data_IF_321472442468
#
_entry.id   IF_321472442468
#
_cell.length_a   1.000
_cell.length_b   1.000
_cell.length_c   1.000
_cell.angle_alpha   90.00
_cell.angle_beta   90.00
_cell.angle_gamma   90.00
#
_symmetry.space_group_name_H-M   'P 1'
#
loop_
_entity.id
_entity.type
_entity.pdbx_description
1 polymer ?
#
# COMPACT_ATOMS: atom_id res chain seq x y z
N UNK A 1 -3.51 10.17 -10.50
CA UNK A 1 -3.42 11.05 -9.46
C UNK A 1 -4.08 11.72 -8.68
N UNK A 2 -4.89 12.43 -9.26
CA UNK A 2 -6.72 13.06 -9.06
C UNK A 2 -6.95 12.26 -8.41
N UNK A 3 -7.28 10.75 -8.82
CA UNK A 3 -8.27 9.69 -8.10
C UNK A 3 -7.83 9.08 -6.78
N UNK A 4 -6.09 9.30 -6.99
CA UNK A 4 -5.64 9.14 -5.19
C UNK A 4 -6.06 9.88 -4.22
N UNK A 5 -6.34 11.49 -4.84
CA UNK A 5 -6.46 12.67 -3.54
C UNK A 5 -7.84 12.18 -3.06
N UNK A 6 -8.73 12.06 -4.34
CA UNK A 6 -10.64 11.98 -3.79
C UNK A 6 -10.26 10.56 -3.15
N UNK A 7 -9.77 9.49 -3.14
CA UNK A 7 -9.58 8.01 -2.39
C UNK A 7 -9.47 8.61 -0.92
N UNK A 8 -8.02 9.51 -0.89
CA UNK A 8 -7.56 10.18 0.86
C UNK A 8 -8.42 11.18 1.12
N UNK A 9 -9.52 11.77 0.22
CA UNK A 9 -9.99 12.71 1.08
C UNK A 9 -11.29 12.23 1.48
N UNK A 10 -12.09 11.05 0.82
CA UNK A 10 -13.41 10.11 1.76
C UNK A 10 -12.63 9.33 2.52
N UNK A 11 -11.46 8.86 2.73
CA UNK A 11 -11.08 8.16 4.29
C UNK A 11 -10.80 9.11 5.29
N UNK A 12 -10.52 10.02 5.30
CA UNK A 12 -10.17 11.36 5.65
C UNK A 12 -11.71 11.87 6.41
N UNK A 13 -12.46 11.89 5.54
CA UNK A 13 -13.59 12.11 5.72
C UNK A 13 -14.29 11.01 6.72
N UNK A 14 -14.56 9.74 6.68
CA UNK A 14 -14.99 9.31 7.32
C UNK A 14 -14.06 8.67 8.43
N UNK A 15 -12.85 8.90 8.09
CA UNK A 15 -12.05 8.67 9.53
C UNK A 15 -11.96 9.84 10.44
N UNK A 16 -12.68 10.92 10.20
CA UNK A 16 -12.81 12.45 11.02
C UNK A 16 -14.42 12.13 11.47
N UNK A 17 -15.02 11.51 10.77
CA UNK A 17 -17.13 10.91 11.17
C UNK A 17 -16.89 9.90 12.38
N UNK A 18 -15.26 8.89 12.73
CA UNK A 18 -15.25 7.84 13.44
C UNK A 18 -14.64 8.70 14.82
N UNK A 19 -14.00 9.43 14.59
CA UNK A 19 -13.60 10.18 16.08
C UNK A 19 -14.16 11.01 16.40
N UNK A 20 -15.05 11.76 16.05
CA UNK A 20 -15.97 12.35 16.51
C UNK A 20 -17.07 11.57 17.08
N UNK A 21 -17.65 10.64 16.36
CA UNK A 21 -18.37 9.43 16.96
C UNK A 21 -17.62 8.86 18.40
N UNK A 22 -16.52 8.45 18.29
CA UNK A 22 -16.10 8.04 19.36
C UNK A 22 -15.10 9.01 20.68
N UNK A 23 -15.63 10.67 20.40
CA UNK A 23 -15.35 11.60 21.24
C UNK A 23 -13.62 11.80 20.70
N UNK A 24 -12.72 11.37 20.21
CA UNK A 24 -11.44 11.52 19.91
C UNK A 24 -11.46 12.67 19.14
N UNK A 25 -9.80 12.98 19.22
CA UNK A 25 -9.07 14.47 18.52
C UNK A 25 -9.27 14.44 16.79
N UNK A 26 -10.02 14.95 15.99
CA UNK A 26 -9.84 15.01 15.02
C UNK A 26 -9.42 16.23 14.27
N UNK A 27 -8.40 17.03 14.68
CA UNK A 27 -7.91 18.24 14.86
C UNK A 27 -6.45 17.74 13.44
N UNK A 28 -6.03 16.59 13.63
CA UNK A 28 -5.02 16.10 13.22
C UNK A 28 -5.63 15.68 11.26
N UNK A 29 -6.59 14.53 11.63
CA UNK A 29 -7.45 14.34 10.02
C UNK A 29 -8.12 15.53 9.59
N UNK A 30 -8.40 16.87 9.93
CA UNK A 30 -8.91 17.75 9.23
C UNK A 30 -7.95 18.70 8.60
N UNK A 31 -6.90 18.73 9.36
CA UNK A 31 -5.85 19.52 9.03
C UNK A 31 -5.18 18.56 7.60
N UNK A 32 -5.53 17.10 7.63
CA UNK A 32 -5.08 16.41 6.56
C UNK A 32 -6.02 16.95 4.87
N UNK A 33 -7.01 16.37 5.47
CA UNK A 33 -8.51 16.99 4.93
C UNK A 33 -7.86 18.46 3.93
N UNK A 34 -8.04 19.43 4.64
CA UNK A 34 -7.70 20.90 4.67
C UNK A 34 -6.49 20.76 3.11
N UNK A 35 -5.21 20.52 3.42
CA UNK A 35 -4.19 19.93 2.87
C UNK A 35 -4.25 19.45 1.38
N UNK A 36 -5.11 18.19 1.31
CA UNK A 36 -5.84 17.55 -0.10
C UNK A 36 -6.63 18.55 -1.23
N UNK A 37 -7.65 18.83 -0.03
CA UNK A 37 -8.42 19.94 -0.77
C UNK A 37 -7.62 21.12 -1.38
N UNK A 38 -6.57 21.90 -0.73
CA UNK A 38 -5.64 23.26 -0.89
C UNK A 38 -4.96 21.94 -2.81
N UNK A 39 -4.60 21.25 -2.41
CA UNK A 39 -4.05 20.38 -3.72
C UNK A 39 -4.26 19.86 -4.86
N UNK A 40 -6.00 19.63 -4.51
CA UNK A 40 -7.09 19.62 -5.56
C UNK A 40 -7.26 20.91 -6.36
N UNK A 41 -7.31 22.08 -5.58
CA UNK A 41 -7.74 23.72 -5.96
C UNK A 41 -6.11 24.03 -7.18
N UNK A 42 -4.95 23.64 -6.73
CA UNK A 42 -4.20 23.87 -7.26
C UNK A 42 -3.94 23.21 -8.34
N UNK A 43 -4.26 21.68 -8.40
CA UNK A 43 -4.29 20.80 -9.64
C UNK A 43 -4.89 21.51 -11.16
N UNK A 44 -5.94 21.69 -10.51
CA UNK A 44 -7.04 22.47 -11.36
C UNK A 44 -6.55 24.09 -12.19
N UNK A 45 -5.70 24.30 -11.30
CA UNK A 45 -5.08 25.40 -12.02
C UNK A 45 -3.47 25.33 -12.86
N UNK A 46 -2.94 24.43 -12.41
CA UNK A 46 -1.42 24.42 -12.18
C UNK A 46 -1.25 24.36 -14.14
N UNK A 47 -0.13 25.14 -14.46
CA UNK A 47 0.43 24.20 -15.66
C UNK A 47 1.32 23.33 -15.93
N UNK A 48 1.58 22.83 -17.40
CA UNK A 48 2.00 21.35 -16.83
C UNK A 48 3.49 20.77 -16.26
N UNK A 49 3.95 22.15 -16.45
CA UNK A 49 5.27 22.01 -15.40
C UNK A 49 5.37 22.16 -13.55
N UNK A 50 4.36 22.70 -13.60
CA UNK A 50 3.84 22.95 -11.94
C UNK A 50 3.05 21.85 -11.48
N UNK A 51 2.28 20.98 -12.66
CA UNK A 51 1.88 19.59 -12.19
C UNK A 51 3.54 18.40 -11.99
N UNK A 52 4.11 18.68 -12.68
CA UNK A 52 5.13 17.47 -12.63
C UNK A 52 5.65 18.13 -10.95
N UNK A 53 5.88 19.43 -10.65
CA UNK A 53 6.54 19.67 -9.18
C UNK A 53 5.14 19.23 -7.91
N UNK A 54 3.90 19.30 -8.62
CA UNK A 54 2.94 18.79 -7.41
C UNK A 54 2.85 17.42 -7.29
N UNK A 55 3.77 16.73 -7.92
CA UNK A 55 3.67 15.11 -8.37
C UNK A 55 4.27 14.41 -6.67
N UNK A 56 5.40 15.11 -6.06
CA UNK A 56 5.77 14.87 -5.08
C UNK A 56 5.12 14.99 -3.88
N UNK A 57 4.30 16.00 -3.68
CA UNK A 57 3.52 16.59 -2.72
C UNK A 57 2.07 15.53 -2.30
N UNK A 58 1.37 15.35 -3.83
CA UNK A 58 0.52 14.91 -3.95
C UNK A 58 0.63 13.49 -3.30
N UNK A 59 1.95 12.42 -3.37
CA UNK A 59 2.31 11.35 -3.15
C UNK A 59 2.47 11.47 -1.52
N UNK A 60 3.06 12.55 -1.05
CA UNK A 60 3.29 13.21 0.73
C UNK A 60 1.69 12.96 1.47
N UNK A 61 1.18 14.06 0.76
CA UNK A 61 0.03 14.12 1.26
C UNK A 61 -1.10 13.13 1.50
N UNK A 62 -1.25 11.82 0.24
CA UNK A 62 -1.74 11.23 0.34
C UNK A 62 -0.94 9.85 1.32
N UNK A 63 0.23 9.65 2.03
CA UNK A 63 0.83 9.15 2.55
C UNK A 63 0.12 9.14 3.79
N UNK A 64 0.67 10.93 4.40
CA UNK A 64 0.00 11.64 5.56
C UNK A 64 -1.01 11.65 6.27
N UNK A 65 -2.60 11.40 4.66
CA UNK A 65 -3.46 11.09 4.91
C UNK A 65 -3.82 9.88 5.45
N UNK A 66 -3.37 8.77 5.08
CA UNK A 66 -3.28 7.43 5.11
C UNK A 66 -2.64 7.35 7.01
N UNK A 67 -1.75 7.72 7.20
CA UNK A 67 -1.32 7.76 8.67
C UNK A 67 -2.19 8.22 9.50
N UNK A 68 -2.84 9.54 9.05
CA UNK A 68 -4.09 10.11 9.99
C UNK A 68 -5.43 9.35 10.27
N UNK A 69 -5.65 8.93 9.02
CA UNK A 69 -6.94 7.51 9.12
C UNK A 69 -6.52 6.36 9.63
N UNK A 70 -5.46 6.22 10.14
CA UNK A 70 -5.05 4.99 11.03
C UNK A 70 -5.15 5.34 12.30
N UNK A 71 -4.10 6.61 12.60
CA UNK A 71 -4.39 7.19 14.07
C UNK A 71 -5.94 7.15 14.35
N UNK A 72 -6.92 7.57 13.56
CA UNK A 72 -7.85 8.26 13.55
C UNK A 72 -9.12 6.66 13.96
N UNK A 73 -8.66 5.55 13.51
CA UNK A 73 -9.27 4.14 13.72
C UNK A 73 -8.75 3.75 15.02
N UNK A 74 -7.81 3.82 15.26
CA UNK A 74 -7.14 3.45 16.54
C UNK A 74 -7.80 4.14 17.71
N UNK A 75 -7.59 5.59 17.53
CA UNK A 75 -8.77 6.30 18.69
C UNK A 75 -10.24 5.99 18.82
N UNK A 76 -10.82 5.70 17.71
CA UNK A 76 -12.05 5.44 17.40
C UNK A 76 -12.23 4.07 18.19
N UNK A 77 -11.27 3.44 17.99
CA UNK A 77 -12.02 1.71 18.69
C UNK A 77 -11.22 1.44 20.21
N UNK A 78 -11.10 2.50 21.11
CA UNK A 78 -10.61 1.83 22.03
C UNK A 78 -11.56 0.81 23.14
N UNK A 79 -10.77 -0.31 23.58
CA UNK A 79 -10.22 -1.32 24.49
C UNK A 79 -11.22 -2.75 24.06
N UNK A 80 -12.54 -2.06 22.98
CA UNK A 80 -13.19 -3.63 22.32
C UNK A 80 -12.62 -3.48 21.10
N UNK A 81 -11.95 -2.48 20.82
CA UNK A 81 -11.57 -2.38 18.84
C UNK A 81 -9.89 -2.90 18.86
N UNK A 82 -9.11 -3.22 19.65
CA UNK A 82 -7.37 -3.24 20.22
C UNK A 82 -7.86 -4.88 18.39
N UNK A 83 -8.74 -5.63 18.42
CA UNK A 83 -8.68 -6.27 17.16
C UNK A 83 -8.87 -5.72 15.91
N UNK A 84 -10.07 -4.96 15.87
CA UNK A 84 -10.34 -4.35 14.84
C UNK A 84 -9.01 -3.47 13.88
N UNK A 85 -7.92 -2.49 14.87
CA UNK A 85 -6.35 -2.38 14.62
C UNK A 85 -5.99 -3.05 14.21
N UNK A 86 -5.55 -4.23 14.37
CA UNK A 86 -5.25 -5.65 14.36
C UNK A 86 -5.22 -6.05 12.63
N UNK A 87 -6.34 -5.86 12.65
CA UNK A 87 -7.29 -6.36 11.35
C UNK A 87 -6.96 -5.37 10.68
N UNK A 88 -7.09 -4.13 10.64
CA UNK A 88 -6.27 -2.76 9.81
C UNK A 88 -5.08 -3.33 9.36
N UNK A 89 -4.24 -3.02 10.47
CA UNK A 89 -2.75 -3.57 10.19
C UNK A 89 -2.47 -4.74 9.17
N UNK A 90 -3.39 -5.87 9.43
CA UNK A 90 -3.26 -7.00 8.68
C UNK A 90 -3.57 -7.05 7.44
N UNK A 91 -4.75 -6.18 7.07
CA UNK A 91 -5.37 -6.00 5.44
C UNK A 91 -4.36 -5.07 4.80
N UNK A 92 -3.67 -4.03 5.54
CA UNK A 92 -2.37 -3.21 4.83
C UNK A 92 -1.32 -4.03 4.51
N UNK A 93 -0.41 -4.29 5.36
CA UNK A 93 0.49 -5.46 5.30
C UNK A 93 0.07 -6.23 3.77
N UNK A 94 -0.87 -6.95 4.20
CA UNK A 94 -1.33 -8.29 3.26
C UNK A 94 -1.81 -7.46 2.06
N UNK A 95 -1.78 -6.15 1.44
CA UNK A 95 -2.08 -5.37 0.37
C UNK A 95 -0.79 -4.91 0.03
N UNK A 96 -0.28 -4.44 0.32
CA UNK A 96 0.93 -4.07 0.10
C UNK A 96 2.12 -5.19 -0.03
N UNK A 97 2.47 -6.36 0.55
CA UNK A 97 2.78 -7.62 0.17
C UNK A 97 2.17 -8.05 -1.43
N UNK A 98 0.92 -8.34 -1.33
CA UNK A 98 0.57 -8.49 -2.77
C UNK A 98 0.57 -7.91 -3.47
N UNK A 99 0.68 -6.85 -3.81
CA UNK A 99 0.79 -5.43 -4.55
C UNK A 99 2.44 -5.86 -5.21
N UNK A 100 3.40 -5.68 -4.14
CA UNK A 100 4.80 -6.27 -4.30
C UNK A 100 5.05 -7.25 -5.44
N UNK A 101 4.39 -8.77 -4.53
CA UNK A 101 4.59 -9.57 -5.26
C UNK A 101 4.58 -9.50 -6.29
N UNK A 102 3.19 -9.53 -6.80
CA UNK A 102 2.65 -9.23 -8.02
C UNK A 102 3.55 -8.49 -8.96
N UNK A 103 3.81 -7.27 -8.67
CA UNK A 103 4.37 -6.47 -9.46
C UNK A 103 6.34 -6.74 -9.85
N UNK A 104 6.78 -7.40 -8.93
CA UNK A 104 8.14 -7.67 -8.68
C UNK A 104 9.32 -8.59 -10.05
N UNK A 105 8.57 -8.80 -11.17
CA UNK A 105 8.75 -8.80 -12.31
C UNK A 105 9.77 -7.92 -12.76
N UNK A 106 9.11 -6.31 -12.65
CA UNK A 106 9.30 -5.47 -13.10
C UNK A 106 10.68 -4.59 -12.86
N UNK A 107 11.18 -5.28 -11.92
CA UNK A 107 12.77 -5.12 -11.63
C UNK A 107 13.45 -6.27 -11.84
N UNK A 108 13.17 -7.38 -12.15
CA UNK A 108 14.10 -7.79 -12.86
C UNK A 108 15.46 -7.36 -13.96
N UNK A 109 15.40 -7.06 -14.47
CA UNK A 109 15.93 -5.44 -15.24
C UNK A 109 17.66 -4.98 -14.41
N UNK A 110 16.87 -4.81 -12.90
CA UNK A 110 18.02 -4.35 -12.14
C UNK A 110 18.90 -5.25 -11.39
N UNK A 111 18.69 -6.50 -11.93
CA UNK A 111 19.42 -7.68 -11.31
C UNK A 111 20.61 -8.05 -11.28
N UNK A 112 21.32 -8.08 -10.76
CA UNK A 112 22.96 -8.48 -10.70
C UNK A 112 23.82 -9.34 -9.76
N UNK A 113 24.44 -10.38 -10.66
CA UNK A 113 24.72 -11.44 -10.22
C UNK A 113 26.35 -11.72 -10.41
N UNK A 114 26.96 -11.89 -9.58
CA UNK A 114 28.54 -12.58 -9.90
C UNK A 114 28.50 -13.90 -11.14
N UNK A 115 27.58 -14.43 -10.62
CA UNK A 115 27.33 -15.74 -11.66
C UNK A 115 26.39 -16.85 -11.82
N UNK A 116 26.22 -17.66 -12.45
CA UNK A 116 24.89 -18.33 -12.69
C UNK A 116 24.35 -19.32 -11.26
N UNK A 117 25.53 -19.42 -10.58
CA UNK A 117 24.93 -20.31 -9.09
C UNK A 117 24.34 -19.54 -8.19
N UNK A 118 24.65 -18.26 -8.31
CA UNK A 118 24.35 -17.06 -7.65
C UNK A 118 22.46 -16.78 -7.97
N UNK A 119 22.50 -16.18 -9.01
CA UNK A 119 20.93 -16.33 -9.71
C UNK A 119 19.93 -17.11 -9.39
N UNK A 120 20.60 -18.80 -9.90
CA UNK A 120 19.81 -19.49 -9.88
C UNK A 120 19.62 -19.85 -8.15
N UNK A 121 19.93 -19.35 -7.01
CA UNK A 121 20.05 -19.39 -5.57
C UNK A 121 19.05 -18.26 -5.51
N UNK A 122 19.12 -17.20 -6.02
CA UNK A 122 18.01 -16.45 -5.91
C UNK A 122 16.71 -16.41 -6.33
N UNK A 123 16.39 -17.02 -7.70
CA UNK A 123 15.55 -17.79 -8.21
C UNK A 123 14.65 -18.61 -7.06
N UNK A 124 15.75 -19.70 -6.44
CA UNK A 124 15.06 -20.81 -5.70
C UNK A 124 14.46 -19.72 -4.30
N UNK A 125 14.96 -18.89 -3.85
CA UNK A 125 14.38 -18.42 -2.92
C UNK A 125 13.55 -17.35 -3.36
N UNK A 126 13.40 -16.32 -4.62
CA UNK A 126 12.07 -16.15 -4.67
C UNK A 126 10.65 -16.95 -5.14
N UNK A 127 11.10 -18.41 -5.29
CA UNK A 127 10.23 -19.29 -5.50
C UNK A 127 9.60 -19.61 -4.03
N UNK A 128 10.50 -19.71 -3.50
CA UNK A 128 10.28 -20.12 -1.59
C UNK A 128 9.33 -19.37 -1.13
N UNK A 129 9.83 -17.72 -1.40
CA UNK A 129 9.48 -16.44 -0.79
C UNK A 129 7.64 -16.41 -1.68
N UNK A 130 7.36 -16.43 -2.52
CA UNK A 130 6.34 -16.91 -3.14
C UNK A 130 5.13 -17.59 -2.54
N UNK A 131 5.77 -19.16 -2.21
CA UNK A 131 5.29 -20.48 -1.78
C UNK A 131 4.66 -19.81 -0.41
N UNK A 132 5.58 -19.31 0.50
CA UNK A 132 5.66 -18.91 2.23
C UNK A 132 4.28 -17.32 1.89
N UNK A 133 4.10 -16.82 0.86
CA UNK A 133 3.46 -15.54 1.09
C UNK A 133 2.32 -16.04 0.17
N UNK A 134 1.86 -16.70 -0.74
CA UNK A 134 0.54 -17.09 -0.72
C UNK A 134 0.02 -18.48 0.16
N UNK A 135 0.96 -19.06 1.02
CA UNK A 135 0.75 -19.96 2.33
C UNK A 135 -0.21 -18.73 3.06
N UNK A 136 0.57 -17.89 3.90
CA UNK A 136 0.34 -16.87 4.31
C UNK A 136 -1.51 -16.07 4.14
N UNK A 137 -1.54 -15.75 2.61
CA UNK A 137 -2.79 -15.18 2.48
C UNK A 137 -3.81 -16.71 2.44
N UNK A 138 -3.55 -17.62 2.47
CA UNK A 138 -4.48 -18.44 2.12
C UNK A 138 -4.44 -19.07 3.54
N UNK A 139 -3.85 -18.71 4.91
CA UNK A 139 -3.97 -19.27 6.46
C UNK A 139 -5.08 -17.84 6.74
N UNK A 140 -4.64 -16.34 5.94
CA UNK A 140 -5.64 -15.32 6.35
C UNK A 140 -5.01 -15.11 7.77
N UNK A 141 -6.10 -13.87 8.67
CA UNK A 141 -5.76 -13.15 10.05
C UNK A 141 -4.75 -12.71 10.21
N UNK A 142 -4.76 -12.20 10.97
CA UNK A 142 -2.93 -11.60 11.02
C UNK A 142 -1.30 -12.50 11.13
N UNK A 143 -1.79 -13.19 11.86
CA UNK A 143 -0.80 -14.25 11.52
C UNK A 143 -0.63 -14.49 10.26
N UNK A 144 -1.04 -15.00 9.16
CA UNK A 144 -1.28 -15.17 7.99
C UNK A 144 -0.94 -13.75 7.20
N UNK A 145 -1.12 -12.71 7.36
CA UNK A 145 -0.87 -11.43 6.82
C UNK A 145 0.53 -11.11 7.07
N UNK A 146 0.74 -11.52 8.09
CA UNK A 146 2.68 -11.43 9.21
C UNK A 146 3.61 -12.11 7.99
N UNK A 147 2.90 -13.23 8.34
CA UNK A 147 4.04 -14.34 7.32
C UNK A 147 3.85 -14.09 5.58
N UNK A 148 3.32 -13.22 5.23
CA UNK A 148 2.74 -12.92 3.78
C UNK A 148 3.48 -11.33 3.37
N UNK A 149 3.95 -10.74 4.64
CA UNK A 149 4.23 -9.59 4.60
C UNK A 149 5.72 -9.76 4.63
N UNK A 150 5.88 -10.24 6.04
CA UNK A 150 7.80 -11.40 5.97
C UNK A 150 8.42 -11.49 4.81
N UNK A 151 7.35 -12.22 3.96
CA UNK A 151 8.08 -12.93 2.82
C UNK A 151 7.94 -12.02 1.49
N UNK A 152 7.33 -11.28 1.25
CA UNK A 152 7.47 -9.76 0.15
C UNK A 152 8.10 -9.19 0.78
N UNK A 153 8.61 -9.06 2.26
CA UNK A 153 9.88 -7.99 2.53
C UNK A 153 11.42 -8.83 2.33
N UNK A 154 11.31 -9.87 2.74
CA UNK A 154 12.53 -10.79 2.38
C UNK A 154 12.86 -10.29 1.03
N UNK A 155 12.01 -10.69 -0.20
CA UNK A 155 11.97 -10.98 -1.35
C UNK A 155 12.11 -9.21 -1.58
N UNK A 156 11.85 -8.18 -1.13
CA UNK A 156 12.15 -7.11 -1.52
C UNK A 156 13.74 -6.46 -1.05
N UNK A 157 14.20 -7.24 0.26
CA UNK A 157 15.51 -7.15 0.78
C UNK A 157 16.67 -7.94 -0.04
N UNK A 158 16.12 -8.71 -0.77
CA UNK A 158 17.51 -9.97 -1.55
C UNK A 158 17.23 -9.01 -3.12
N UNK A 159 16.47 -8.55 -3.05
CA UNK A 159 16.11 -7.96 -4.55
C UNK A 159 16.95 -6.28 -4.67
N UNK A 160 16.74 -5.54 -3.59
CA UNK A 160 18.27 -4.81 -3.13
C UNK A 160 19.71 -5.12 -2.85
N UNK A 161 19.76 -6.02 -2.39
CA UNK A 161 20.95 -6.31 -2.19
C UNK A 161 21.46 -6.64 -3.88
N UNK A 162 20.70 -7.54 -4.72
CA UNK A 162 21.04 -7.32 -5.51
C UNK A 162 21.32 -6.91 -6.76
N UNK A 163 21.33 -5.48 -6.23
CA UNK A 163 21.07 -4.24 -7.50
C UNK A 163 20.17 -4.02 -7.77
N UNK A 164 19.11 -4.25 -6.94
CA UNK A 164 18.10 -3.30 -6.47
C UNK A 164 17.85 -1.67 -5.87
N UNK A 165 19.18 -1.91 -4.85
CA UNK A 165 19.08 -0.80 -4.00
C UNK A 165 19.29 0.69 -4.71
N UNK A 166 19.89 0.45 -6.02
CA UNK A 166 20.06 1.97 -6.76
C UNK A 166 19.00 1.93 -7.29
N UNK A 167 17.53 1.78 -7.48
CA UNK A 167 16.39 2.41 -7.65
C UNK A 167 15.78 2.40 -6.51
N UNK A 168 15.16 4.25 -6.54
CA UNK A 168 14.97 4.94 -6.16
C UNK A 168 13.36 4.38 -5.25
N UNK A 169 12.29 4.10 -6.11
CA UNK A 169 11.10 3.50 -6.52
C UNK A 169 11.01 2.16 -5.46
N UNK A 170 12.26 1.60 -5.99
CA UNK A 170 12.32 0.24 -5.18
C UNK A 170 12.76 0.59 -3.87
N UNK A 171 13.39 1.13 -3.28
CA UNK A 171 14.04 1.74 -1.79
C UNK A 171 12.86 2.05 -0.95
N UNK A 172 11.76 2.79 -1.93
CA UNK A 172 10.76 3.35 -1.06
C UNK A 172 9.81 2.10 -1.24
N UNK A 173 9.77 1.16 -2.11
CA UNK A 173 8.70 0.29 -1.63
C UNK A 173 9.35 -0.81 -0.64
N UNK A 174 10.50 -1.09 -0.20
CA UNK A 174 11.15 -2.00 0.46
C UNK A 174 10.86 -0.84 2.15
N UNK A 175 11.11 0.22 2.19
CA UNK A 175 10.54 0.89 3.63
C UNK A 175 9.26 1.00 3.69
N UNK A 176 8.36 0.78 2.81
CA UNK A 176 6.82 1.02 2.97
C UNK A 176 6.67 -0.69 3.60
N UNK A 177 7.21 -1.52 3.10
CA UNK A 177 6.76 -3.01 3.36
C UNK A 177 7.98 -3.35 4.72
N UNK A 178 8.97 -2.65 5.26
CA UNK A 178 9.19 -3.10 6.65
C UNK A 178 8.74 -2.02 7.56
N UNK A 179 7.89 -0.62 7.58
CA UNK A 179 7.02 -0.24 8.12
C UNK A 179 5.87 -0.95 8.51
N UNK A 180 4.92 -1.18 7.33
CA UNK A 180 4.07 -1.81 7.53
C UNK A 180 4.24 -3.67 7.99
N UNK A 181 4.74 -3.81 8.09
CA UNK A 181 5.26 -5.51 8.68
C UNK A 181 5.63 -5.67 10.16
N UNK A 182 6.90 -4.07 10.44
CA UNK A 182 6.44 -3.92 11.81
C UNK A 182 5.81 -3.25 12.07
N UNK A 183 4.53 -2.60 11.88
CA UNK A 183 3.48 -2.12 12.60
C UNK A 183 2.87 -3.00 12.95
N UNK A 184 2.68 -4.33 11.91
CA UNK A 184 1.52 -5.68 12.07
C UNK A 184 2.18 -6.53 13.13
N UNK A 185 3.47 -6.79 13.29
CA UNK A 185 4.45 -7.10 13.80
C UNK A 185 4.24 -6.81 15.78
N UNK A 186 4.18 -5.01 16.07
CA UNK A 186 4.32 -4.75 17.00
C UNK A 186 2.73 -4.93 17.77
N UNK A 187 1.59 -4.68 16.42
CA UNK A 187 0.25 -4.95 16.84
C UNK A 187 0.08 -6.33 17.20
N UNK A 188 0.46 -7.44 16.82
CA UNK A 188 0.31 -8.53 17.50
C UNK A 188 1.26 -9.15 18.53
N UNK A 189 2.36 -8.43 18.97
CA UNK A 189 2.73 -8.54 20.39
C UNK A 189 2.11 -7.71 21.41
N UNK A 190 1.09 -6.56 21.17
CA UNK A 190 0.71 -5.51 21.65
C UNK A 190 -0.55 -6.33 22.41
N UNK A 191 -1.22 -7.21 21.55
CA UNK A 191 -2.53 -8.28 21.77
C UNK A 191 -1.91 -9.48 22.50
N UNK A 192 -0.74 -9.41 22.36
CA UNK A 192 -0.39 -10.96 23.37
C UNK A 192 -0.15 -12.16 22.48
N UNK A 193 -0.08 -11.90 20.93
CA UNK A 193 0.66 -13.31 20.16
C UNK A 193 2.12 -13.26 20.06
N UNK A 194 1.92 -14.69 20.20
CA UNK A 194 3.57 -14.74 19.88
C UNK A 194 3.93 -15.00 18.30
N UNK A 195 5.01 -14.22 17.92
CA UNK A 195 5.80 -13.76 16.99
C UNK A 195 6.73 -14.60 16.93
N UNK A 196 7.52 -15.55 17.67
CA UNK A 196 9.18 -15.81 18.00
C UNK A 196 8.98 -16.64 16.47
N UNK A 197 8.06 -17.58 15.72
CA UNK A 197 8.46 -18.47 14.75
C UNK A 197 8.43 -17.44 13.52
N UNK A 198 8.07 -16.40 13.44
CA UNK A 198 8.06 -15.02 12.22
C UNK A 198 9.39 -14.87 12.49
N UNK A 199 9.90 -14.08 13.91
CA UNK A 199 10.87 -13.74 13.88
C UNK A 199 12.42 -14.89 13.47
N UNK A 200 12.17 -16.19 13.87
CA UNK A 200 12.89 -17.11 13.85
C UNK A 200 13.26 -17.15 11.89
N UNK A 201 11.93 -17.24 11.35
CA UNK A 201 12.13 -17.34 9.36
C UNK A 201 12.87 -16.10 9.03
N UNK A 202 12.57 -15.13 9.75
CA UNK A 202 12.77 -13.53 9.17
C UNK A 202 14.44 -13.78 9.36
N UNK A 203 14.92 -14.16 10.46
CA UNK A 203 16.65 -14.23 11.15
C UNK A 203 16.82 -15.45 9.89
N UNK A 204 16.30 -16.44 9.63
CA UNK A 204 16.82 -17.60 8.74
C UNK A 204 17.11 -17.19 6.93
N UNK A 205 15.63 -16.06 6.79
CA UNK A 205 16.08 -15.56 5.50
C UNK A 205 16.70 -14.44 5.65
N UNK A 206 17.10 -13.56 6.39
CA UNK A 206 18.43 -12.38 6.38
C UNK A 206 19.64 -13.06 6.38
N UNK A 207 19.82 -14.28 7.44
CA UNK A 207 21.06 -15.25 7.12
C UNK A 207 21.44 -15.85 5.80
N UNK A 208 20.12 -16.16 4.98
CA UNK A 208 20.52 -16.90 3.38
C UNK A 208 21.03 -15.79 2.68
N UNK A 209 20.19 -14.67 2.46
CA UNK A 209 20.71 -13.44 2.07
C UNK A 209 21.73 -12.65 2.04
N UNK A 210 22.41 -13.02 3.72
CA UNK A 210 23.68 -12.46 4.02
C UNK A 210 24.83 -13.12 3.40
N UNK A 211 24.65 -14.35 3.18
CA UNK A 211 25.41 -15.45 2.92
C UNK A 211 25.53 -15.31 1.19
N UNK A 212 24.57 -14.80 0.55
CA UNK A 212 24.31 -14.93 -1.07
C UNK A 212 25.51 -13.87 -1.17
N UNK A 213 26.02 -12.85 -0.44
CA UNK A 213 26.43 -11.70 -0.55
C UNK A 213 27.95 -11.99 0.15
N UNK A 214 28.64 -13.26 0.26
CA UNK A 214 29.81 -13.41 0.75
C UNK A 214 29.75 -13.00 2.29
N UNK A 215 29.07 -12.67 3.46
CA UNK A 215 29.03 -12.77 4.67
C UNK A 215 29.63 -13.82 5.52
N UNK A 216 30.52 -14.29 6.34
CA UNK A 216 30.72 -15.10 7.42
C UNK A 216 29.60 -15.16 8.30
N UNK A 217 29.58 -16.83 8.53
CA UNK A 217 28.43 -16.48 10.17
C UNK A 217 28.64 -15.91 10.75
N UNK A 218 30.36 -15.72 11.31
CA UNK A 218 30.35 -14.71 12.45
C UNK A 218 30.01 -13.32 12.07
N UNK A 219 30.20 -12.54 10.89
CA UNK A 219 29.69 -11.37 10.67
C UNK A 219 28.13 -11.58 10.50
N UNK A 220 27.67 -12.20 10.65
CA UNK A 220 25.77 -12.63 10.21
C UNK A 220 25.46 -12.69 12.00
N UNK A 221 26.24 -13.45 12.05
CA UNK A 221 25.84 -13.59 14.04
C UNK A 221 26.10 -12.35 14.91
N UNK A 222 27.26 -11.18 14.57
CA UNK A 222 27.53 -9.89 14.87
C UNK A 222 26.55 -9.07 15.11
N UNK A 223 25.61 -9.22 13.20
CA UNK A 223 24.94 -8.48 13.24
C UNK A 223 23.63 -8.60 13.58
N UNK A 224 23.03 -10.38 13.39
CA UNK A 224 22.24 -10.28 14.17
C UNK A 224 21.71 -10.31 15.92
N UNK A 225 23.12 -10.48 16.36
CA UNK A 225 23.25 -10.22 18.04
C UNK A 225 23.29 -8.46 18.00
N UNK A 226 23.70 -7.79 17.33
CA UNK A 226 23.54 -5.81 17.45
C UNK A 226 21.86 -5.63 17.44
N UNK A 227 20.66 -6.55 16.93
CA UNK A 227 19.40 -6.16 16.94
C UNK A 227 18.76 -7.84 17.09
N UNK A 228 19.03 -8.00 18.64
CA UNK A 228 17.95 -8.95 18.96
C UNK A 228 16.60 -9.34 19.28
N UNK A 229 16.02 -8.02 19.39
CA UNK A 229 14.45 -8.17 19.33
C UNK A 229 13.66 -8.06 18.02
N UNK A 230 14.11 -7.49 17.04
CA UNK A 230 13.83 -7.79 15.84
C UNK A 230 14.87 -7.67 14.73
N UNK A 231 14.66 -8.57 13.77
CA UNK A 231 14.96 -9.07 13.13
C UNK A 231 14.88 -7.79 11.60
N UNK A 232 13.66 -7.21 11.74
CA UNK A 232 14.39 -6.45 10.61
C UNK A 232 14.99 -5.32 10.51
N UNK A 233 15.20 -4.73 11.79
CA UNK A 233 16.09 -3.47 11.76
C UNK A 233 17.67 -4.07 11.17
N UNK A 234 17.63 -5.39 11.76
CA UNK A 234 19.18 -6.35 11.09
C UNK A 234 19.15 -6.18 10.04
N UNK A 235 17.65 -6.53 9.10
CA UNK A 235 18.43 -6.19 7.53
C UNK A 235 17.76 -5.20 6.93
N UNK A 236 17.28 -4.38 7.57
CA UNK A 236 17.35 -2.42 7.58
C UNK A 236 19.33 -2.40 7.56
N UNK A 237 19.35 -3.00 8.52
CA UNK A 237 21.06 -2.33 8.86
C UNK A 237 21.85 -2.53 7.93
N UNK A 238 21.69 -4.00 7.31
CA UNK A 238 22.56 -4.72 6.19
C UNK A 238 22.37 -3.85 4.72
N UNK A 239 20.80 -3.70 4.52
CA UNK A 239 20.88 -2.85 3.11
C UNK A 239 21.26 -1.94 3.66
N UNK A 240 21.68 -0.97 4.37
CA UNK A 240 22.35 0.44 4.16
C UNK A 240 23.77 0.29 4.09
N UNK A 241 24.50 -0.99 5.36
CA UNK A 241 25.66 -1.26 5.02
C UNK A 241 25.89 -1.69 3.65
N UNK A 242 25.04 -2.38 2.62
CA UNK A 242 25.37 -2.60 1.27
C UNK A 242 25.50 -1.60 0.27
N UNK A 243 24.08 -0.88 0.74
CA UNK A 243 23.97 0.03 -0.48
C UNK A 243 25.19 1.36 0.16
N UNK A 244 26.25 1.49 1.07
CA UNK A 244 27.23 2.11 1.26
C UNK A 244 28.62 1.59 0.40
N UNK A 245 28.16 0.35 0.13
CA UNK A 245 29.87 -0.17 -0.46
C UNK A 245 30.06 -0.35 -1.89
N UNK A 246 28.28 0.55 -2.11
CA UNK A 246 28.68 0.22 -3.93
C UNK A 246 28.94 1.96 -4.34
N UNK A 247 30.06 1.70 -4.94
CA UNK A 247 30.87 2.90 -5.79
C UNK A 247 30.56 3.34 -6.49
N UNK A 248 30.75 4.99 -7.38
CA UNK A 248 30.31 5.57 -7.83
C UNK A 248 30.09 5.11 -9.25
N UNK A 249 30.65 4.20 -9.88
CA UNK A 249 30.51 3.78 -11.18
C UNK A 249 29.69 2.44 -11.30
N UNK A 250 28.82 1.93 -10.09
CA UNK A 250 27.76 0.77 -10.21
C UNK A 250 26.96 1.38 -10.21
N UNK A 251 26.75 3.09 -9.38
CA UNK A 251 25.38 3.76 -9.35
C UNK A 251 25.47 4.18 -10.32
N UNK A 252 26.20 4.62 -11.27
CA UNK A 252 25.98 5.26 -12.97
C UNK A 252 25.71 3.83 -13.49
N UNK A 253 26.34 3.26 -13.49
CA UNK A 253 25.66 1.91 -14.45
C UNK A 253 23.87 1.39 -13.94
N UNK A 254 23.70 1.50 -12.84
CA UNK A 254 22.26 0.96 -12.50
C UNK A 254 21.09 2.26 -13.31
N UNK A 255 22.07 4.11 -12.85
CA UNK A 255 21.19 4.79 -13.30
C UNK A 255 21.04 4.28 -15.02
N UNK A 256 22.07 3.82 -15.88
CA UNK A 256 21.78 3.50 -17.12
C UNK A 256 20.52 2.55 -17.18
N UNK A 257 20.68 1.38 -17.09
CA UNK A 257 19.89 0.66 -16.80
C UNK A 257 18.25 1.12 -16.28
N UNK A 258 18.23 1.85 -15.02
CA UNK A 258 16.87 2.17 -14.85
C UNK A 258 16.36 3.39 -15.97
N UNK A 259 17.34 3.90 -16.73
CA UNK A 259 16.85 4.77 -17.98
C UNK A 259 16.24 3.90 -19.09
N UNK A 260 17.12 2.90 -19.14
CA UNK A 260 16.58 2.04 -20.14
C UNK A 260 15.13 1.16 -19.93
N UNK A 261 15.10 0.82 -18.90
CA UNK A 261 13.97 0.30 -18.30
C UNK A 261 12.52 1.30 -18.72
N UNK A 262 12.80 2.30 -17.78
CA UNK A 262 12.03 3.35 -18.25
C UNK A 262 11.19 4.03 -19.35
N UNK A 263 12.45 3.99 -20.66
CA UNK A 263 12.01 4.02 -21.83
C UNK A 263 11.37 2.56 -22.53
N UNK A 264 11.56 1.61 -22.08
CA UNK A 264 11.09 0.53 -22.56
C UNK A 264 9.71 0.39 -21.91
N UNK A 265 9.05 0.81 -21.11
CA UNK A 265 7.63 0.59 -20.36
C UNK A 265 7.16 2.02 -20.98
N UNK A 266 7.87 2.90 -21.71
CA UNK A 266 6.95 3.77 -22.23
C UNK A 266 6.70 3.50 -23.70
N UNK A 267 6.98 2.52 -24.54
CA UNK A 267 7.28 2.21 -26.08
C UNK A 267 6.24 0.96 -25.80
N UNK A 268 5.43 0.61 -24.97
CA UNK A 268 4.49 -0.21 -25.09
C UNK A 268 3.03 -0.07 -25.36
N UNK A 269 2.62 1.21 -25.18
CA UNK A 269 1.02 1.43 -25.23
C UNK A 269 0.29 1.18 -26.49
N UNK A 270 0.66 0.89 -27.71
CA UNK A 270 0.14 0.76 -29.18
C UNK A 270 0.05 -0.54 -29.46
N UNK A 271 0.67 -1.92 -28.87
CA UNK A 271 0.89 -3.37 -29.72
C UNK A 271 -0.39 -4.17 -29.70
N UNK A 272 -0.77 -4.23 -28.24
CA UNK A 272 -1.87 -4.92 -27.52
C UNK A 272 -3.43 -4.31 -27.60
N UNK A 273 -4.02 -3.34 -28.34
CA UNK A 273 -5.15 -2.84 -28.37
C UNK A 273 -5.65 -3.18 -29.95
N UNK A 274 -4.88 -4.19 -30.65
CA UNK A 274 -5.70 -4.64 -31.81
C UNK A 274 -6.59 -5.89 -32.29
N UNK A 275 -6.14 -6.68 -31.00
CA UNK A 275 -6.58 -8.08 -31.19
C UNK A 275 -7.45 -8.14 -29.70
N UNK A 276 -8.39 -8.05 -29.82
CA UNK A 276 -9.64 -8.95 -28.92
C UNK A 276 -11.08 -7.80 -29.04
N UNK A 277 -11.57 -7.72 -30.36
CA UNK A 277 -13.12 -7.72 -30.41
C UNK A 277 -13.82 -8.00 -31.58
N UNK A 278 -13.46 -9.87 -31.17
CA UNK A 278 -14.02 -11.08 -31.92
C UNK A 278 -15.48 -10.83 -30.93
N UNK A 279 -16.05 -10.54 -31.02
CA UNK A 279 -17.93 -10.56 -29.93
C UNK A 279 -17.79 -12.14 -30.43
N UNK A 280 -17.32 -13.28 -29.96
CA UNK A 280 -18.07 -14.57 -30.07
C UNK A 280 -19.88 -14.83 -29.46
N UNK A 281 -20.79 -15.17 -30.79
CA UNK A 281 -22.29 -14.82 -30.65
C UNK A 281 -22.42 -15.95 -28.94
N UNK A 282 -21.78 -17.08 -28.19
CA UNK A 282 -22.20 -17.22 -27.43
C UNK A 282 -23.09 -16.57 -26.08
N UNK A 283 -21.47 -15.16 -25.79
CA UNK A 283 -21.63 -14.69 -24.82
C UNK A 283 -23.02 -13.43 -24.26
N UNK A 284 -23.79 -13.48 -25.39
CA UNK A 284 -24.91 -12.96 -25.30
C UNK A 284 -26.30 -14.11 -24.93
N UNK A 285 -26.25 -15.52 -25.07
CA UNK A 285 -27.15 -16.42 -24.64
C UNK A 285 -26.66 -16.83 -22.98
N UNK A 286 -25.49 -17.00 -22.53
CA UNK A 286 -24.65 -16.73 -21.36
C UNK A 286 -25.59 -15.72 -20.52
N UNK A 287 -25.55 -14.59 -20.90
CA UNK A 287 -26.04 -13.13 -20.05
C UNK A 287 -27.70 -13.46 -20.33
N UNK A 288 -28.72 -13.89 -21.60
CA UNK A 288 -30.02 -14.01 -20.63
C UNK A 288 -30.40 -15.48 -20.23
N UNK A 289 -29.47 -16.55 -20.10
CA UNK A 289 -29.54 -17.66 -19.17
C UNK A 289 -29.44 -16.98 -17.55
N UNK A 290 -28.55 -16.27 -17.50
CA UNK A 290 -28.36 -15.73 -16.00
C UNK A 290 -29.67 -14.48 -15.97
N UNK A 291 -29.76 -13.97 -16.29
CA UNK A 291 -30.93 -13.22 -16.59
C UNK A 291 -32.12 -14.05 -15.89
N UNK A 292 -32.08 -15.09 -17.01
CA UNK A 292 -33.53 -15.97 -16.76
C UNK A 292 -33.57 -16.95 -15.29
N UNK A 293 -32.13 -17.02 -14.62
CA UNK A 293 -32.24 -17.94 -13.59
C UNK A 293 -32.13 -16.76 -12.57
N UNK A 294 -31.75 -15.90 -12.86
CA UNK A 294 -31.59 -14.70 -11.31
C UNK A 294 -33.58 -14.30 -11.48
N UNK A 295 -34.21 -14.05 -12.24
CA UNK A 295 -35.65 -13.99 -12.10
C UNK A 295 -36.31 -15.63 -11.78
N UNK A 296 -36.26 -16.42 -11.74
CA UNK A 296 -36.41 -17.58 -11.11
C UNK A 296 -36.39 -17.76 -10.00
N UNK A 297 -35.37 -16.99 -9.28
CA UNK A 297 -34.52 -17.07 -8.03
C UNK A 297 -35.23 -15.81 -7.32
N UNK A 298 -35.87 -15.22 -7.76
CA UNK A 298 -36.73 -13.95 -7.36
C UNK A 298 -36.44 -12.83 -7.58
N UNK A 299 -34.79 -12.41 -7.83
CA UNK A 299 -34.11 -10.97 -7.78
C UNK A 299 -34.82 -10.48 -8.52
N UNK A 300 -35.95 -9.12 -7.92
CA UNK A 300 -36.48 -8.10 -8.91
C UNK A 300 -35.55 -7.12 -8.84
N UNK A 301 -35.19 -7.02 -10.06
CA UNK A 301 -34.63 -5.53 -10.78
C UNK A 301 -35.27 -4.37 -10.33
N UNK A 302 -34.88 -3.52 -9.31
CA UNK A 302 -35.64 -2.83 -9.54
C UNK A 302 -35.46 -1.65 -10.39
N UNK A 303 -36.41 -0.81 -10.50
CA UNK A 303 -36.41 0.27 -11.40
C UNK A 303 -35.71 1.08 -11.35
N UNK A 304 -34.48 1.65 -12.05
CA UNK A 304 -34.26 3.08 -11.76
C UNK A 304 -35.27 4.64 -11.69
N UNK A 305 -35.19 5.22 -10.92
CA UNK A 305 -36.40 6.41 -10.83
C UNK A 305 -35.84 7.60 -12.09
N UNK A 306 -36.96 7.69 -12.80
CA UNK A 306 -36.53 8.52 -13.95
C UNK A 306 -36.44 9.93 -14.10
N UNK A 307 -36.17 10.67 -14.26
CA UNK A 307 -35.57 11.82 -14.14
C UNK A 307 -37.00 13.17 -14.44
N UNK A 308 -37.35 13.51 -13.97
CA UNK A 308 -38.40 14.45 -14.45
C UNK A 308 -38.22 15.79 -13.33
N UNK A 309 -37.91 16.50 -14.15
CA UNK A 309 -38.51 18.30 -14.17
C UNK A 309 -39.49 18.48 -14.88
N UNK A 310 -40.38 19.63 -14.79
CA UNK A 310 -40.04 20.44 -14.96
C UNK A 310 -41.52 21.53 -13.70
N UNK A 311 -40.70 22.56 -13.20
CA UNK A 311 -41.85 24.18 -13.17
C UNK A 311 -42.71 24.82 -12.04
N UNK A 312 -43.02 25.18 -11.48
CA UNK A 312 -43.99 26.58 -11.10
C UNK A 312 -43.54 26.27 -9.25
N UNK A 313 -43.34 27.46 -8.71
CA UNK A 313 -43.60 28.72 -8.69
C UNK A 313 -44.57 29.31 -7.91
N UNK A 314 -44.94 29.70 -6.95
CA UNK A 314 -45.43 30.33 -5.72
C UNK A 314 -44.36 31.03 -4.66
N UNK A 315 -44.62 32.59 -4.69
CA UNK A 315 -44.00 33.15 -3.61
C UNK A 315 -45.56 33.06 -2.30
N UNK A 316 -44.88 33.15 -0.82
CA UNK A 316 -45.51 33.39 0.11
C UNK A 316 -44.25 34.17 1.40
N UNK A 317 -43.97 35.19 1.54
CA UNK A 317 -44.53 36.09 2.07
C UNK A 317 -44.60 36.00 3.83
N UNK A 318 -43.35 36.63 3.88
CA UNK A 318 -42.88 36.89 5.65
C UNK A 318 -44.24 37.61 6.40
N UNK A 319 -44.47 36.36 7.92
CA UNK A 319 -43.95 37.73 8.72
C UNK A 319 -43.12 37.82 10.08
N UNK A 320 -42.62 39.37 10.00
CA UNK A 320 -41.92 39.70 11.14
C UNK A 320 -42.97 39.40 12.67
N UNK A 321 -42.17 38.82 13.54
CA UNK A 321 -42.77 38.64 15.48
C UNK A 321 -41.59 38.68 16.10
N UNK A 322 -41.86 39.89 17.48
CA UNK A 322 -41.11 41.19 17.92
C UNK A 322 -39.81 40.43 19.04
N UNK A 323 -39.08 41.19 19.30
CA UNK A 323 -38.37 41.61 20.55
C UNK A 323 -39.25 40.99 22.11
N UNK A 324 -38.71 40.36 22.81
CA UNK A 324 -38.43 40.64 24.21
C UNK A 324 -37.05 40.32 25.22
N UNK A 325 -36.89 41.53 25.43
CA UNK A 325 -35.77 41.71 26.30
C UNK A 325 -36.07 41.47 27.67
N UNK A 326 -34.70 41.08 28.39
CA UNK A 326 -34.90 40.86 29.77
C UNK A 326 -33.45 41.33 30.32
N UNK A 327 -33.49 42.49 31.55
CA UNK A 327 -32.53 43.61 32.13
C UNK A 327 -32.49 43.35 33.28
N UNK A 328 -32.41 43.02 34.30
CA UNK A 328 -32.39 43.56 35.68
C UNK A 328 -32.07 42.07 36.76
N UNK A 329 -31.42 42.27 37.86
CA UNK A 329 -30.56 43.63 37.93
C UNK A 329 -28.73 42.85 38.40
#
# INVERSE_FOLDING_TARGET
MVGQLVVAQFDLETAIAALKRSGGDAVTAQTQLQNITQLRQQIGTASPTALAALRSEIVAAVAQSQDAVQEAHTVAHGADGEGAALASLASRAQSQATAFMRDLRQYDGLLQFENDAERDAYRQREEDRRKQHDAGIAEGGPEGALKASGAAYGQAVDLAVHGGSADPALMRRVDELAASTAALRAGMIRDGKDVSKFDENMRDDLRAIMRSKGKSDIEIDALLAAHPDNPMDAMKAFVQQDLASITQQELEIVAIKVRENQQDMTIQPEADAVIEQQSSPDASKAMVDIAAKLRAAGVRNTPQPEESSPYHGMSARVPSSPVQGIVRT
#
